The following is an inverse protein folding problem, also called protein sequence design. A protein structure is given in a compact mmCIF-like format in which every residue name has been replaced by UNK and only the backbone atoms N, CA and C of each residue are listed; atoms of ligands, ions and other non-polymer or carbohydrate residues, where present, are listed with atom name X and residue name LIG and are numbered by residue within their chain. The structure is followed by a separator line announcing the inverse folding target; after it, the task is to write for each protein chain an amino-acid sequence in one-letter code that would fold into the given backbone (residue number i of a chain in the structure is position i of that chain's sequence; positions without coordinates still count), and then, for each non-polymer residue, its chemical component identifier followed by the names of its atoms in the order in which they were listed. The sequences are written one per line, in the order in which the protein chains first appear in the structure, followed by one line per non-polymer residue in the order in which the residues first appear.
data_IF_465918513389
#
_entry.id   IF_465918513389
#
_cell.length_a   1.000
_cell.length_b   1.000
_cell.length_c   1.000
_cell.angle_alpha   90.00
_cell.angle_beta   90.00
_cell.angle_gamma   90.00
#
_symmetry.space_group_name_H-M   'P 1'
#
loop_
_entity.id
_entity.type
_entity.pdbx_description
1 polymer ?
#
# COMPACT_ATOMS: atom_id res chain seq x y z
N UNK A 1 -38.39 -12.68 -0.49
CA UNK A 1 -37.09 -11.48 -0.57
C UNK A 1 -36.04 -12.96 -0.81
N UNK A 2 -34.46 -11.93 -0.71
CA UNK A 2 -33.76 -13.16 -1.13
C UNK A 2 -32.34 -13.42 0.17
N UNK A 3 -32.10 -14.25 0.61
CA UNK A 3 -31.44 -14.65 1.95
C UNK A 3 -30.92 -13.93 2.34
N UNK A 4 -29.72 -12.55 1.78
CA UNK A 4 -28.75 -12.17 1.98
C UNK A 4 -29.54 -10.77 2.06
N UNK A 5 -30.24 -10.25 2.01
CA UNK A 5 -31.51 -9.33 2.76
C UNK A 5 -32.03 -9.09 3.90
N UNK A 6 -31.55 -10.17 4.82
CA UNK A 6 -31.82 -10.35 6.03
C UNK A 6 -33.00 -10.09 6.74
N UNK A 7 -34.25 -10.43 5.82
CA UNK A 7 -36.04 -9.47 6.25
C UNK A 7 -36.04 -8.60 6.04
N UNK A 8 -35.01 -7.56 5.42
CA UNK A 8 -35.39 -6.14 4.97
C UNK A 8 -35.56 -5.51 3.40
N UNK A 9 -36.47 -5.29 3.65
CA UNK A 9 -37.52 -5.09 1.82
C UNK A 9 -35.83 -4.21 0.94
N UNK A 10 -35.74 -4.69 0.08
CA UNK A 10 -35.00 -4.12 -0.63
C UNK A 10 -34.77 -2.46 -1.67
N UNK A 11 -36.00 -2.34 -1.39
CA UNK A 11 -35.97 -0.59 -1.42
C UNK A 11 -35.10 -0.06 0.07
N UNK A 12 -35.38 -0.66 1.11
CA UNK A 12 -34.61 0.34 2.36
C UNK A 12 -33.45 0.15 2.29
N UNK A 13 -32.90 -0.78 2.10
CA UNK A 13 -31.37 -1.46 1.83
C UNK A 13 -30.65 -0.74 1.12
N UNK A 14 -31.35 -0.29 -0.56
CA UNK A 14 -30.95 0.99 -1.31
C UNK A 14 -30.74 2.56 -0.60
N UNK A 15 -31.56 2.80 0.04
CA UNK A 15 -31.81 4.25 0.84
C UNK A 15 -30.70 3.95 1.56
N UNK A 16 -30.47 2.79 2.44
CA UNK A 16 -29.45 2.65 3.39
C UNK A 16 -27.85 2.70 2.61
N UNK A 17 -27.86 2.04 1.19
CA UNK A 17 -26.89 2.29 0.78
C UNK A 17 -26.16 3.65 0.40
N UNK A 18 -27.08 4.08 -0.29
CA UNK A 18 -27.24 6.12 -0.61
C UNK A 18 -26.77 6.47 0.61
N UNK A 19 -26.87 6.40 1.77
CA UNK A 19 -25.89 7.29 3.30
C UNK A 19 -24.43 6.89 3.36
N UNK A 20 -24.32 5.94 2.78
CA UNK A 20 -22.65 5.61 2.57
C UNK A 20 -22.31 5.70 1.13
N UNK A 21 -22.75 6.32 0.09
CA UNK A 21 -22.26 7.04 -0.83
C UNK A 21 -20.97 7.65 -0.39
N UNK A 22 -20.85 8.71 0.31
CA UNK A 22 -19.74 9.27 0.57
C UNK A 22 -18.18 9.02 1.49
N UNK A 23 -18.47 7.62 1.61
CA UNK A 23 -17.57 7.08 2.17
C UNK A 23 -17.23 5.95 1.47
N UNK A 24 -18.00 5.33 1.02
CA UNK A 24 -18.08 4.53 -0.91
C UNK A 24 -17.00 4.75 -1.80
N UNK A 25 -17.19 6.17 -1.76
CA UNK A 25 -16.58 7.12 -2.86
C UNK A 25 -15.14 7.43 -2.72
N UNK A 26 -14.76 6.90 -1.25
CA UNK A 26 -13.57 7.00 -0.75
C UNK A 26 -12.55 5.98 -0.60
N UNK A 27 -13.58 4.75 -0.81
CA UNK A 27 -12.91 3.38 -0.29
C UNK A 27 -12.21 2.93 -1.70
N UNK A 28 -10.64 2.55 -1.57
CA UNK A 28 -10.09 2.21 -2.49
C UNK A 28 -10.33 0.61 -2.42
N UNK A 29 -10.70 -0.12 -1.80
CA UNK A 29 -11.32 -1.41 -1.75
C UNK A 29 -12.66 -1.55 -1.66
N UNK A 30 -13.21 -2.43 -2.74
CA UNK A 30 -14.29 -3.15 -3.09
C UNK A 30 -14.91 -3.58 -2.24
N UNK A 31 -13.82 -4.23 -0.94
CA UNK A 31 -14.27 -4.78 0.35
C UNK A 31 -14.43 -4.13 0.88
N UNK A 32 -14.55 -2.65 1.65
CA UNK A 32 -14.50 -1.82 2.37
C UNK A 32 -15.50 -1.16 2.30
N UNK A 33 -16.56 -0.80 1.24
CA UNK A 33 -17.76 -0.16 0.21
C UNK A 33 -18.65 -0.93 1.37
N UNK A 34 -19.73 0.03 1.75
CA UNK A 34 -20.92 -0.24 2.90
C UNK A 34 -22.24 -0.56 1.71
N UNK A 35 -22.40 -1.14 1.02
CA UNK A 35 -23.18 -2.01 0.14
C UNK A 35 -24.44 -2.76 1.21
N UNK A 36 -25.48 -2.46 0.29
CA UNK A 36 -26.94 -3.24 0.32
C UNK A 36 -26.27 -4.62 1.60
N UNK A 37 -26.07 -5.05 0.98
CA UNK A 37 -25.97 -6.80 1.63
C UNK A 37 -24.91 -7.06 2.99
N UNK A 38 -23.82 -6.14 2.93
CA UNK A 38 -22.77 -5.80 4.20
C UNK A 38 -23.73 -4.71 5.45
N UNK A 39 -24.89 -3.91 5.09
CA UNK A 39 -25.97 -3.33 5.52
C UNK A 39 -26.76 -4.40 6.22
N UNK A 40 -27.29 -4.95 5.49
CA UNK A 40 -28.00 -6.16 6.01
C UNK A 40 -27.70 -6.99 6.78
N UNK A 41 -26.03 -7.46 6.48
CA UNK A 41 -25.49 -8.54 7.16
C UNK A 41 -25.02 -7.64 8.99
N UNK A 42 -24.69 -6.25 9.08
CA UNK A 42 -24.60 -5.61 9.67
C UNK A 42 -25.53 -5.49 10.70
N UNK A 43 -27.04 -5.09 10.28
CA UNK A 43 -28.05 -4.48 11.53
C UNK A 43 -28.66 -6.38 11.74
N UNK A 44 -28.56 -7.30 11.10
CA UNK A 44 -29.08 -8.75 11.42
C UNK A 44 -27.68 -8.99 12.55
N UNK A 45 -26.55 -8.95 12.57
CA UNK A 45 -26.00 -9.28 13.66
C UNK A 45 -26.07 -7.79 14.63
N UNK A 46 -26.38 -7.07 15.02
CA UNK A 46 -26.87 -5.72 16.00
C UNK A 46 -25.53 -4.99 16.01
N UNK A 47 -25.10 -4.86 14.64
CA UNK A 47 -23.74 -3.70 14.67
C UNK A 47 -23.62 -2.58 13.98
N UNK A 48 -25.28 -2.18 13.10
CA UNK A 48 -25.60 -1.22 12.50
C UNK A 48 -26.46 -0.33 13.47
N UNK A 49 -26.16 1.08 13.29
CA UNK A 49 -26.73 2.14 14.19
C UNK A 49 -26.75 3.16 13.22
N UNK A 50 -28.44 3.97 12.79
CA UNK A 50 -27.86 4.89 11.99
C UNK A 50 -29.61 5.96 12.10
N UNK A 51 -29.43 6.95 11.72
CA UNK A 51 -30.01 8.13 12.02
C UNK A 51 -30.33 8.60 10.66
N UNK A 52 -30.91 10.08 10.30
CA UNK A 52 -31.06 11.41 9.63
C UNK A 52 -29.88 12.21 9.31
N UNK A 53 -29.03 11.65 10.72
CA UNK A 53 -27.70 13.04 10.84
C UNK A 53 -26.27 12.01 10.41
N UNK A 54 -26.40 10.38 10.78
CA UNK A 54 -25.62 9.56 10.30
C UNK A 54 -25.54 8.58 10.30
N UNK A 55 -24.69 7.11 10.22
CA UNK A 55 -24.34 5.90 10.27
C UNK A 55 -23.09 5.42 10.92
N UNK A 56 -23.44 4.31 11.38
CA UNK A 56 -22.02 3.69 11.84
C UNK A 56 -22.43 2.26 12.09
N UNK A 57 -21.20 1.37 11.60
CA UNK A 57 -21.10 -0.03 12.16
C UNK A 57 -19.85 -0.02 13.45
N UNK A 58 -20.49 -0.92 14.62
CA UNK A 58 -19.52 -1.16 15.48
C UNK A 58 -20.05 -2.38 16.34
N UNK A 59 -19.23 -3.02 16.67
CA UNK A 59 -19.26 -4.08 17.83
C UNK A 59 -18.54 -4.65 18.89
N UNK A 60 -18.89 -4.92 19.96
CA UNK A 60 -18.33 -5.21 21.33
C UNK A 60 -17.09 -6.43 20.80
N UNK A 61 -16.31 -6.87 21.41
CA UNK A 61 -14.88 -7.78 20.69
C UNK A 61 -15.69 -9.30 22.05
N UNK A 62 -15.76 -10.10 21.06
CA UNK A 62 -16.27 -11.61 22.03
C UNK A 62 -14.70 -12.33 22.31
N UNK A 63 -13.72 -11.81 21.83
CA UNK A 63 -12.28 -12.52 21.67
C UNK A 63 -11.27 -11.19 21.55
N UNK A 64 -10.05 -11.38 22.23
CA UNK A 64 -8.63 -10.57 21.94
C UNK A 64 -8.67 -10.92 20.29
N UNK A 65 -8.38 -9.74 20.07
CA UNK A 65 -7.25 -9.44 18.38
C UNK A 65 -6.05 -8.93 18.03
N UNK A 66 -5.54 -8.59 17.38
CA UNK A 66 -4.67 -8.04 17.07
C UNK A 66 -4.87 -7.18 15.70
N UNK A 67 -4.26 -5.81 15.69
CA UNK A 67 -4.71 -4.55 14.97
C UNK A 67 -2.83 -5.02 13.89
N UNK A 68 -2.91 -5.37 12.58
CA UNK A 68 -1.48 -5.15 12.09
C UNK A 68 -1.66 -3.69 10.99
N UNK A 69 -0.55 -3.41 10.90
CA UNK A 69 -0.18 -2.06 10.13
C UNK A 69 -0.65 -2.34 8.83
N UNK A 70 -0.35 -3.69 8.49
CA UNK A 70 -0.35 -4.39 7.02
C UNK A 70 -1.55 -5.15 7.22
N UNK A 71 -2.40 -5.38 6.11
CA UNK A 71 -3.43 -6.31 6.13
C UNK A 71 -2.71 -7.90 5.50
N UNK A 72 -1.56 -7.68 4.44
CA UNK A 72 -1.30 -9.27 4.15
C UNK A 72 0.11 -9.51 5.38
N UNK A 73 0.56 -8.73 6.31
CA UNK A 73 1.64 -8.93 6.72
C UNK A 73 0.99 -9.64 8.83
N UNK A 74 1.87 -10.48 9.15
CA UNK A 74 1.31 -10.10 10.68
C UNK A 74 2.25 -10.11 11.44
N UNK A 75 3.16 -9.50 10.84
CA UNK A 75 4.67 -9.72 11.54
C UNK A 75 4.96 -7.85 12.07
N UNK A 76 3.79 -6.70 11.74
CA UNK A 76 3.57 -5.33 12.44
C UNK A 76 2.59 -5.18 13.05
N UNK A 77 2.52 -5.68 14.44
CA UNK A 77 1.23 -5.24 15.20
C UNK A 77 1.66 -4.06 15.74
N UNK A 78 0.64 -3.14 15.52
CA UNK A 78 0.05 -1.74 16.43
C UNK A 78 -0.69 -1.57 17.63
N UNK A 79 -1.70 -2.77 17.79
CA UNK A 79 -2.41 -2.90 19.05
C UNK A 79 -3.08 -4.09 18.99
N UNK A 80 -3.38 -4.42 20.36
CA UNK A 80 -3.95 -5.54 20.50
C UNK A 80 -5.51 -5.54 21.27
N UNK A 81 -6.65 -5.50 20.83
CA UNK A 81 -7.84 -4.83 21.03
C UNK A 81 -8.20 -6.42 21.87
N UNK A 82 -8.80 -6.11 23.15
CA UNK A 82 -9.35 -6.74 23.93
C UNK A 82 -10.62 -7.89 24.22
N UNK A 83 -10.81 -8.47 24.49
CA UNK A 83 -12.22 -8.95 24.83
C UNK A 83 -13.34 -8.00 25.66
N UNK A 84 -14.54 -7.63 25.29
CA UNK A 84 -15.16 -6.18 25.72
C UNK A 84 -14.88 -5.18 25.16
N UNK A 85 -13.81 -5.17 24.80
CA UNK A 85 -13.47 -3.63 23.90
C UNK A 85 -14.56 -3.29 22.83
N UNK A 86 -15.33 -2.49 22.45
CA UNK A 86 -15.57 -1.76 21.45
C UNK A 86 -15.30 -1.22 20.12
N UNK A 87 -15.56 -1.93 19.13
CA UNK A 87 -14.63 -1.51 17.95
C UNK A 87 -15.99 -0.62 16.96
N UNK A 88 -15.41 0.13 16.41
CA UNK A 88 -16.52 0.82 15.48
C UNK A 88 -15.09 1.29 14.55
N UNK A 89 -16.06 0.07 13.20
CA UNK A 89 -15.11 -0.25 12.26
C UNK A 89 -15.61 0.60 11.08
N UNK A 90 -16.59 1.35 10.74
CA UNK A 90 -16.96 2.55 9.99
C UNK A 90 -17.76 3.80 10.45
N UNK A 91 -18.10 4.79 9.98
CA UNK A 91 -18.29 6.32 10.19
C UNK A 91 -18.93 6.74 9.11
N UNK A 92 -20.42 6.97 8.91
CA UNK A 92 -20.60 8.21 7.43
C UNK A 92 -21.53 9.27 8.52
N UNK A 93 -21.75 10.52 8.29
CA UNK A 93 -22.47 11.43 8.74
C UNK A 93 -22.29 12.78 7.86
N UNK A 94 -23.75 13.29 8.22
CA UNK A 94 -23.99 14.48 7.54
C UNK A 94 -23.95 15.97 8.53
N UNK A 95 -24.05 15.52 9.32
CA UNK A 95 -23.97 16.43 10.63
C UNK A 95 -22.91 15.78 11.44
N UNK A 96 -21.24 16.28 11.82
CA UNK A 96 -20.35 16.35 12.35
C UNK A 96 -20.66 16.35 14.19
N UNK A 97 -21.34 17.58 14.30
CA UNK A 97 -21.81 17.02 15.85
C UNK A 97 -22.88 15.42 16.48
N UNK A 98 -23.42 15.61 15.42
CA UNK A 98 -24.41 14.41 16.20
C UNK A 98 -23.82 12.83 16.08
N UNK A 99 -22.88 13.08 15.14
CA UNK A 99 -21.67 11.86 15.22
C UNK A 99 -20.73 11.90 16.36
N UNK A 100 -20.20 12.96 16.71
CA UNK A 100 -19.06 13.38 18.11
C UNK A 100 -19.63 12.98 19.25
N UNK A 101 -21.06 13.74 19.49
CA UNK A 101 -22.52 12.90 20.31
C UNK A 101 -22.48 11.82 20.67
N UNK A 102 -22.95 11.20 19.35
CA UNK A 102 -22.85 10.08 19.38
C UNK A 102 -21.21 8.96 20.12
N UNK A 103 -20.42 9.47 19.58
CA UNK A 103 -18.91 8.81 20.29
C UNK A 103 -18.76 8.60 21.27
N UNK A 104 -19.22 10.02 21.95
CA UNK A 104 -19.13 10.84 23.57
C UNK A 104 -20.05 9.57 24.57
N UNK A 105 -21.05 9.03 23.39
CA UNK A 105 -22.16 8.16 24.39
C UNK A 105 -21.30 6.94 24.55
N UNK A 106 -20.13 6.69 24.12
CA UNK A 106 -19.60 5.11 24.48
C UNK A 106 -18.36 5.93 25.88
N UNK A 107 -18.72 6.86 26.20
CA UNK A 107 -17.84 7.57 27.37
C UNK A 107 -17.34 6.79 28.70
N UNK A 108 -18.16 5.35 28.64
CA UNK A 108 -17.79 4.19 29.55
C UNK A 108 -17.01 3.20 29.21
N UNK A 109 -16.79 2.82 27.72
CA UNK A 109 -16.08 2.27 27.51
C UNK A 109 -14.98 2.05 26.47
N UNK A 110 -14.13 1.19 26.82
CA UNK A 110 -12.91 1.38 25.77
C UNK A 110 -13.45 1.29 24.56
N UNK A 111 -12.98 2.18 23.33
CA UNK A 111 -13.54 2.13 22.27
C UNK A 111 -12.12 2.36 21.04
N UNK A 112 -11.93 1.40 20.18
CA UNK A 112 -11.25 1.77 18.73
C UNK A 112 -12.48 2.14 17.57
N UNK A 113 -11.89 3.48 16.96
CA UNK A 113 -12.25 4.13 15.76
C UNK A 113 -11.68 3.71 14.62
N UNK A 114 -11.65 3.02 13.53
CA UNK A 114 -11.09 3.38 12.14
C UNK A 114 -11.99 4.33 11.49
N UNK A 115 -11.21 5.21 10.55
CA UNK A 115 -11.55 6.49 10.28
C UNK A 115 -10.95 6.12 8.61
N UNK A 116 -11.02 7.08 7.76
CA UNK A 116 -10.15 7.19 6.36
C UNK A 116 -9.28 8.14 6.90
N UNK A 117 -8.04 8.15 6.93
CA UNK A 117 -6.43 8.53 7.35
C UNK A 117 -6.86 9.80 6.39
N UNK A 118 -7.08 9.58 5.09
CA UNK A 118 -7.24 10.79 4.46
C UNK A 118 -8.01 12.02 4.44
N UNK A 119 -9.04 12.00 5.50
CA UNK A 119 -10.40 12.76 5.21
C UNK A 119 -10.03 13.52 7.09
N UNK A 120 -9.66 14.77 6.59
CA UNK A 120 -9.76 16.12 7.81
C UNK A 120 -10.84 15.96 9.05
N UNK A 121 -12.19 15.72 8.41
CA UNK A 121 -13.20 16.09 9.00
C UNK A 121 -13.41 15.01 9.67
N UNK A 122 -12.93 13.88 8.88
CA UNK A 122 -13.07 12.25 9.95
C UNK A 122 -12.25 12.77 11.47
N UNK A 123 -10.78 12.90 11.07
CA UNK A 123 -10.27 13.32 12.10
C UNK A 123 -10.41 14.36 13.23
N UNK A 124 -11.40 15.15 12.66
CA UNK A 124 -11.15 16.15 13.32
C UNK A 124 -12.95 16.00 14.58
N UNK A 125 -13.37 15.11 13.93
CA UNK A 125 -14.83 14.09 14.45
C UNK A 125 -13.91 13.68 15.58
N UNK A 126 -13.12 12.65 15.14
CA UNK A 126 -12.22 11.81 16.17
C UNK A 126 -12.03 12.08 17.33
N UNK A 127 -11.22 13.08 16.90
CA UNK A 127 -10.34 14.12 17.95
C UNK A 127 -11.43 15.09 18.97
N UNK A 128 -12.44 15.31 18.66
CA UNK A 128 -13.40 16.33 19.25
C UNK A 128 -14.24 14.97 20.36
N UNK A 129 -14.52 13.92 19.71
CA UNK A 129 -14.61 12.90 20.61
C UNK A 129 -14.09 12.43 21.61
N UNK A 130 -12.84 12.91 21.48
CA UNK A 130 -11.80 12.68 23.04
C UNK A 130 -10.80 11.28 22.39
N UNK A 131 -11.14 10.85 21.19
CA UNK A 131 -9.59 10.12 20.53
C UNK A 131 -8.21 10.14 20.78
N UNK A 132 -7.38 9.43 20.54
CA UNK A 132 -6.50 10.01 20.05
C UNK A 132 -5.76 8.20 18.96
N UNK A 133 -5.10 8.96 17.95
CA UNK A 133 -4.79 8.08 17.02
C UNK A 133 -3.50 7.21 17.69
N UNK A 134 -3.51 5.84 17.62
CA UNK A 134 -2.54 5.29 18.02
C UNK A 134 -1.98 4.26 16.78
N UNK A 135 -2.11 4.94 15.71
CA UNK A 135 -1.56 4.07 14.45
C UNK A 135 -2.41 4.10 13.29
N UNK A 136 -2.29 3.16 12.13
CA UNK A 136 -2.67 3.23 10.85
C UNK A 136 -2.95 1.43 9.90
N UNK A 137 -3.65 1.18 9.62
CA UNK A 137 -3.98 0.12 8.90
C UNK A 137 -4.03 0.47 7.52
N UNK A 138 -2.72 0.07 6.53
CA UNK A 138 -3.26 -0.25 4.95
C UNK A 138 -3.29 -1.27 4.61
N UNK A 139 -4.32 -1.55 3.74
CA UNK A 139 -4.52 -2.73 3.33
C UNK A 139 -4.35 -2.86 1.97
N UNK A 140 -4.42 -3.96 1.41
CA UNK A 140 -3.81 -4.44 -0.31
C UNK A 140 -4.16 -4.04 -1.19
N UNK A 141 -5.36 -2.87 -1.12
CA UNK A 141 -5.71 -2.21 -1.92
C UNK A 141 -5.75 -0.81 -1.98
N UNK A 142 -4.66 -0.24 -0.96
CA UNK A 142 -4.38 1.25 -0.96
C UNK A 142 -5.10 1.73 0.13
N UNK A 143 -6.02 1.47 1.06
CA UNK A 143 -7.02 2.29 1.89
C UNK A 143 -5.87 2.94 2.78
N UNK A 144 -6.08 3.92 3.53
CA UNK A 144 -5.52 4.20 4.81
C UNK A 144 -6.20 4.60 5.63
N UNK A 145 -6.47 3.43 6.71
CA UNK A 145 -7.48 3.60 7.45
C UNK A 145 -6.43 3.77 9.29
N UNK A 146 -6.96 5.11 9.43
CA UNK A 146 -6.91 5.66 11.16
C UNK A 146 -7.08 4.75 11.99
N UNK A 147 -6.14 4.30 12.64
CA UNK A 147 -6.51 3.72 14.08
C UNK A 147 -6.80 4.64 15.55
N UNK A 148 -7.92 5.22 15.90
CA UNK A 148 -7.95 5.75 16.99
C UNK A 148 -8.32 5.36 18.45
N UNK A 149 -7.93 5.36 19.42
CA UNK A 149 -8.64 5.04 20.87
C UNK A 149 -8.88 5.90 21.65
N UNK A 150 -9.87 5.05 22.59
CA UNK A 150 -10.36 6.27 23.75
C UNK A 150 -10.43 4.96 24.99
N UNK A 151 -9.53 5.29 26.02
CA UNK A 151 -10.13 4.36 27.19
C UNK A 151 -11.28 5.46 27.88
N UNK A 152 -11.89 4.22 28.57
CA UNK A 152 -13.21 4.44 29.40
C UNK A 152 -12.46 5.70 30.17
N UNK A 153 -13.76 6.65 30.44
CA UNK A 153 -13.62 8.16 31.10
C UNK A 153 -13.77 7.74 32.72
N UNK A 154 -14.71 6.82 32.99
CA UNK A 154 -15.11 6.27 34.84
C UNK A 154 -14.49 4.98 34.61
N UNK A 155 -13.35 4.99 35.17
CA UNK A 155 -12.76 3.63 35.85
C UNK A 155 -11.43 4.27 36.66
N UNK A 156 -11.00 3.00 37.65
CA UNK A 156 -10.19 2.65 38.18
C UNK A 156 -8.44 2.75 37.76
N UNK A 157 -8.86 2.17 36.38
CA UNK A 157 -7.74 1.70 35.57
C UNK A 157 -6.96 2.66 35.14
N UNK A 158 -5.66 2.44 35.13
CA UNK A 158 -4.73 2.91 33.98
C UNK A 158 -4.88 3.59 32.94
N UNK A 159 -4.60 4.17 32.09
CA UNK A 159 -4.58 4.35 30.85
C UNK A 159 -4.20 3.02 30.02
N UNK A 160 -4.79 2.77 28.88
CA UNK A 160 -4.64 1.44 28.35
C UNK A 160 -2.76 2.15 27.75
N UNK A 161 -2.17 0.69 27.68
CA UNK A 161 -0.54 1.06 26.71
C UNK A 161 -0.91 0.19 25.51
N UNK A 162 -0.16 0.85 24.58
CA UNK A 162 0.16 -0.35 23.41
C UNK A 162 1.25 -0.36 23.32
N UNK A 163 2.06 -1.71 23.97
CA UNK A 163 3.74 -1.49 23.68
C UNK A 163 3.97 -2.10 21.94
N UNK A 164 3.11 -2.91 21.27
CA UNK A 164 3.12 -2.92 20.57
C UNK A 164 3.56 -1.83 19.61
N UNK A 165 3.47 -0.29 19.45
CA UNK A 165 3.60 0.91 19.25
C UNK A 165 5.37 1.43 19.68
N UNK A 166 5.69 0.75 20.81
CA UNK A 166 6.96 1.00 21.31
C UNK A 166 8.08 -0.14 20.75
N UNK A 167 7.32 -0.71 19.91
CA UNK A 167 8.23 -2.04 19.51
C UNK A 167 8.40 -1.65 17.75
N UNK A 168 7.44 -0.84 17.39
CA UNK A 168 7.63 -0.14 16.49
C UNK A 168 9.08 0.16 15.55
N UNK A 169 9.89 -0.21 14.75
CA UNK A 169 11.35 0.39 13.84
C UNK A 169 11.01 1.42 13.12
N UNK A 170 11.60 2.59 13.50
CA UNK A 170 10.78 3.78 12.63
C UNK A 170 11.13 3.69 11.33
N UNK A 171 11.88 3.07 10.65
CA UNK A 171 12.02 2.95 8.72
C UNK A 171 9.96 2.37 8.86
N UNK A 172 9.35 1.80 9.75
CA UNK A 172 8.21 1.50 9.35
C UNK A 172 7.30 3.14 9.03
N UNK A 173 7.66 3.88 9.53
CA UNK A 173 7.26 5.66 9.43
C UNK A 173 7.92 5.84 7.73
N UNK A 174 8.90 5.73 7.40
CA UNK A 174 9.41 5.30 5.75
C UNK A 174 8.85 5.62 5.09
N UNK A 175 9.07 6.68 3.83
CA UNK A 175 8.55 6.94 2.67
C UNK A 175 9.83 6.70 1.34
N UNK A 176 8.96 7.52 0.10
CA UNK A 176 9.90 7.77 -0.53
C UNK A 176 11.36 8.06 -0.36
N UNK A 177 12.07 7.80 -0.09
CA UNK A 177 13.51 8.43 0.47
C UNK A 177 14.73 8.34 -0.51
N UNK A 178 15.17 9.75 -0.80
CA UNK A 178 16.41 9.27 -1.27
C UNK A 178 17.50 8.91 -0.20
N UNK A 179 18.54 8.11 -0.54
CA UNK A 179 19.16 7.36 0.46
C UNK A 179 20.35 8.05 0.82
N UNK A 180 21.00 7.92 1.89
CA UNK A 180 22.09 9.04 2.82
C UNK A 180 23.27 8.07 2.25
N UNK A 181 24.80 8.59 1.98
CA UNK A 181 25.77 8.84 2.01
C UNK A 181 26.35 8.13 0.81
N UNK A 182 24.83 7.40 -0.17
CA UNK A 182 25.45 6.95 -1.12
C UNK A 182 25.95 7.98 -2.46
N UNK A 183 26.77 8.19 -3.22
CA UNK A 183 27.39 9.25 -4.11
C UNK A 183 26.24 9.09 -5.82
N UNK A 184 26.32 9.72 -6.21
CA UNK A 184 25.54 9.80 -7.67
C UNK A 184 26.29 9.20 -8.30
N UNK A 185 25.16 7.96 -9.18
CA UNK A 185 26.34 7.04 -10.46
C UNK A 185 25.21 7.98 -11.95
N UNK A 186 25.46 8.87 -12.14
CA UNK A 186 24.60 8.83 -13.42
C UNK A 186 25.38 8.42 -14.34
N UNK A 187 27.25 8.60 -14.26
CA UNK A 187 27.58 8.10 -15.39
C UNK A 187 27.69 6.36 -16.00
N UNK A 188 27.58 5.57 -14.43
CA UNK A 188 26.82 4.13 -14.64
C UNK A 188 25.52 4.05 -14.96
N UNK A 189 24.66 4.73 -14.90
CA UNK A 189 23.33 4.63 -15.32
C UNK A 189 23.24 5.06 -16.71
N UNK A 190 23.91 6.16 -16.86
CA UNK A 190 24.50 6.51 -18.71
C UNK A 190 24.79 5.59 -19.65
N UNK A 191 25.58 4.44 -18.87
CA UNK A 191 26.44 3.39 -19.57
C UNK A 191 25.70 2.40 -19.75
N UNK A 192 24.80 1.76 -18.65
CA UNK A 192 23.87 0.86 -18.76
C UNK A 192 23.10 1.29 -19.88
N UNK A 193 22.30 2.24 -19.88
CA UNK A 193 21.42 3.20 -20.89
C UNK A 193 21.78 2.66 -22.41
N UNK A 194 22.94 3.29 -22.49
CA UNK A 194 23.70 3.02 -24.24
C UNK A 194 23.34 1.60 -24.50
N UNK A 195 23.88 0.66 -23.79
CA UNK A 195 24.04 -0.79 -24.01
C UNK A 195 22.43 -1.23 -24.08
N UNK A 196 21.58 -1.13 -22.87
CA UNK A 196 20.20 -1.55 -23.25
C UNK A 196 19.84 -1.21 -24.38
N UNK A 197 19.90 -0.02 -24.87
CA UNK A 197 19.46 0.46 -26.09
C UNK A 197 20.60 -0.16 -27.53
N UNK A 198 21.43 -0.73 -27.21
CA UNK A 198 22.24 -1.20 -28.41
C UNK A 198 21.34 -2.60 -28.56
N UNK A 199 21.00 -3.41 -27.28
CA UNK A 199 20.60 -4.30 -27.25
C UNK A 199 19.38 -5.10 -27.87
N UNK A 200 18.16 -4.10 -27.71
CA UNK A 200 16.85 -3.59 -28.45
C UNK A 200 15.92 -4.71 -27.79
N UNK A 201 16.68 -5.30 -26.37
CA UNK A 201 15.30 -6.16 -25.90
C UNK A 201 13.70 -5.63 -25.46
N UNK A 202 13.60 -7.16 -25.77
CA UNK A 202 11.91 -7.03 -25.47
C UNK A 202 11.54 -6.63 -23.82
N UNK A 203 10.45 -5.76 -23.87
CA UNK A 203 10.72 -5.92 -22.16
C UNK A 203 9.13 -6.28 -21.88
N UNK A 204 8.52 -7.04 -21.12
CA UNK A 204 7.68 -7.93 -20.59
C UNK A 204 7.09 -6.88 -20.14
N UNK A 205 5.09 -6.86 -19.98
CA UNK A 205 4.32 -6.13 -19.39
C UNK A 205 4.05 -6.91 -17.80
N UNK A 206 3.81 -6.17 -17.22
CA UNK A 206 2.86 -6.61 -15.99
C UNK A 206 1.93 -6.96 -15.81
N UNK A 207 1.40 -8.26 -15.33
CA UNK A 207 -0.37 -8.81 -15.45
C UNK A 207 -1.26 -7.90 -14.36
N UNK A 208 -0.26 -7.29 -13.69
CA UNK A 208 -0.79 -6.18 -12.75
C UNK A 208 -2.00 -5.38 -13.21
N UNK A 209 -3.13 -5.67 -12.43
CA UNK A 209 -4.53 -4.54 -12.44
C UNK A 209 -3.97 -2.94 -12.53
N UNK A 210 -3.18 -2.77 -12.09
CA UNK A 210 -2.75 -1.15 -11.73
C UNK A 210 -1.38 -0.81 -13.06
N UNK A 211 -1.06 -1.89 -13.68
CA UNK A 211 -0.83 -1.53 -15.12
C UNK A 211 -2.03 -1.72 -16.40
N UNK A 212 -2.29 -0.29 -16.15
CA UNK A 212 -3.62 -0.30 -17.25
C UNK A 212 -2.96 0.63 -18.59
N UNK A 213 -3.07 0.02 -19.69
CA UNK A 213 -2.89 0.02 -20.80
C UNK A 213 -1.28 -0.18 -21.13
N UNK A 214 -0.51 -1.52 -20.42
CA UNK A 214 0.41 -1.92 -20.83
C UNK A 214 1.67 -1.06 -20.61
N UNK A 215 1.71 0.31 -20.15
CA UNK A 215 2.94 1.31 -20.18
C UNK A 215 3.85 1.07 -19.23
N UNK A 216 3.77 -0.24 -18.56
CA UNK A 216 4.72 -0.47 -17.34
C UNK A 216 5.31 -1.97 -17.85
N UNK A 217 6.60 -2.01 -18.15
CA UNK A 217 7.27 -3.16 -18.31
C UNK A 217 8.64 -3.34 -17.66
N UNK A 218 9.36 -4.43 -17.82
CA UNK A 218 10.32 -4.89 -17.40
C UNK A 218 10.99 -5.84 -18.14
N UNK A 219 12.76 -6.44 -17.76
CA UNK A 219 13.26 -7.01 -17.44
C UNK A 219 13.88 -8.00 -16.45
N UNK A 220 14.32 -8.69 -16.27
CA UNK A 220 14.69 -9.47 -15.17
C UNK A 220 16.55 -9.84 -15.19
N UNK A 221 17.35 -9.47 -14.47
CA UNK A 221 18.92 -9.82 -14.40
C UNK A 221 19.13 -10.86 -13.52
N UNK A 222 18.03 -10.95 -12.41
CA UNK A 222 17.95 -11.71 -11.05
C UNK A 222 16.53 -12.15 -10.86
N UNK A 223 16.34 -13.59 -11.20
CA UNK A 223 14.47 -13.62 -10.82
C UNK A 223 15.00 -15.37 -10.49
N UNK A 224 13.35 -15.67 -10.47
CA UNK A 224 12.99 -16.88 -10.63
C UNK A 224 13.10 -18.04 -11.74
N UNK A 225 13.56 -17.86 -12.78
CA UNK A 225 13.89 -18.42 -14.32
C UNK A 225 15.58 -18.01 -14.62
N UNK A 226 15.83 -18.18 -15.36
CA UNK A 226 16.77 -17.87 -16.35
C UNK A 226 16.43 -17.17 -17.88
N UNK A 227 14.59 -16.83 -18.22
CA UNK A 227 14.55 -16.28 -18.81
C UNK A 227 14.67 -14.78 -18.11
N UNK A 228 14.80 -14.06 -18.93
CA UNK A 228 14.62 -12.65 -18.75
C UNK A 228 13.11 -12.01 -18.47
N UNK A 229 12.70 -12.59 -19.87
CA UNK A 229 11.30 -12.23 -19.71
C UNK A 229 10.08 -12.64 -18.28
N UNK A 230 10.98 -13.56 -17.54
CA UNK A 230 10.15 -13.93 -16.12
C UNK A 230 10.22 -13.06 -15.38
N UNK A 231 9.74 -11.56 -15.06
CA UNK A 231 9.48 -10.38 -14.20
C UNK A 231 9.06 -11.00 -12.76
N UNK A 232 7.91 -12.06 -12.72
CA UNK A 232 6.94 -11.96 -11.62
C UNK A 232 7.26 -12.98 -10.54
N UNK A 233 7.00 -12.48 -9.51
CA UNK A 233 7.31 -13.58 -8.28
C UNK A 233 6.68 -14.88 -8.33
N UNK A 234 6.95 -16.09 -8.40
CA UNK A 234 5.82 -17.21 -8.25
C UNK A 234 4.52 -17.68 -7.36
N UNK A 235 5.03 -16.66 -6.04
CA UNK A 235 4.08 -16.72 -5.14
C UNK A 235 2.89 -15.54 -5.16
N UNK A 236 3.13 -14.42 -6.21
CA UNK A 236 2.48 -13.57 -6.27
C UNK A 236 1.18 -13.86 -7.04
N UNK A 237 1.91 -15.07 -8.04
CA UNK A 237 0.65 -15.48 -9.27
C UNK A 237 -0.51 -16.65 -8.43
N UNK A 238 -1.38 -15.92 -8.56
CA UNK A 238 -3.23 -16.66 -8.43
C UNK A 238 -3.34 -17.51 -9.15
N UNK A 239 -2.85 -17.29 -10.63
CA UNK A 239 -3.41 -17.44 -11.61
C UNK A 239 -3.12 -18.93 -11.89
N UNK A 240 -3.46 -20.32 -11.28
CA UNK A 240 -3.63 -21.69 -11.83
C UNK A 240 -3.23 -22.09 -13.06
N UNK A 241 -3.65 -21.47 -14.23
CA UNK A 241 -3.85 -20.98 -15.41
C UNK A 241 -2.30 -20.40 -16.24
N UNK A 242 -1.94 -19.52 -15.47
CA UNK A 242 -0.32 -18.93 -15.86
C UNK A 242 0.42 -19.48 -15.76
N UNK A 243 0.29 -20.56 -14.07
CA UNK A 243 1.18 -21.64 -13.42
C UNK A 243 1.60 -22.69 -14.57
N UNK A 244 0.35 -22.75 -15.13
CA UNK A 244 0.50 -23.89 -15.98
C UNK A 244 1.34 -23.70 -17.08
N UNK A 245 0.80 -22.11 -17.63
CA UNK A 245 1.54 -21.89 -18.97
C UNK A 245 3.51 -21.78 -18.57
N UNK A 246 3.74 -21.33 -17.62
CA UNK A 246 5.06 -21.73 -17.49
C UNK A 246 5.54 -23.62 -17.02
N UNK A 247 4.49 -23.78 -16.47
CA UNK A 247 4.77 -25.44 -16.74
C UNK A 247 5.49 -26.43 -15.19
N UNK A 248 4.21 -27.22 -15.42
CA UNK A 248 4.51 -28.67 -14.12
C UNK A 248 6.25 -28.69 -13.47
N UNK A 249 6.72 -28.27 -14.53
CA UNK A 249 8.76 -29.33 -14.03
C UNK A 249 9.62 -27.85 -14.08
N UNK A 250 9.30 -26.78 -13.85
CA UNK A 250 10.07 -25.52 -13.65
C UNK A 250 10.60 -25.30 -12.24
N UNK A 251 12.06 -25.45 -12.21
CA UNK A 251 12.46 -25.15 -10.65
C UNK A 251 12.94 -23.95 -10.49
N UNK A 252 11.36 -23.44 -10.01
CA UNK A 252 11.51 -21.73 -9.41
C UNK A 252 12.31 -21.12 -8.51
N UNK A 253 13.89 -20.86 -8.89
CA UNK A 253 14.54 -21.00 -7.67
C UNK A 253 15.14 -19.78 -8.12
N UNK A 254 15.63 -18.59 -7.06
CA UNK A 254 16.62 -17.10 -7.46
C UNK A 254 17.56 -17.94 -7.81
N UNK A 255 17.70 -17.20 -9.15
CA UNK A 255 18.66 -17.04 -9.70
C UNK A 255 19.08 -16.08 -10.80
N UNK A 256 20.48 -15.51 -11.66
CA UNK A 256 20.69 -14.82 -12.49
C UNK A 256 20.47 -15.24 -13.76
N UNK A 257 19.78 -14.21 -14.41
CA UNK A 257 19.76 -15.10 -16.02
C UNK A 257 20.64 -14.67 -16.60
N UNK A 258 20.94 -14.85 -17.78
CA UNK A 258 22.41 -14.54 -18.68
C UNK A 258 22.39 -13.32 -18.84
N UNK A 259 21.32 -12.57 -19.11
CA UNK A 259 21.38 -10.60 -18.81
C UNK A 259 22.28 -10.02 -18.16
N UNK A 260 22.29 -10.60 -16.47
CA UNK A 260 23.41 -9.89 -15.58
C UNK A 260 25.00 -9.97 -16.36
N UNK A 261 25.04 -10.57 -16.87
CA UNK A 261 26.58 -10.72 -17.27
C UNK A 261 27.00 -9.37 -18.19
N UNK A 262 25.82 -9.45 -18.94
CA UNK A 262 25.93 -7.95 -20.15
C UNK A 262 26.06 -6.71 -19.58
N UNK A 263 25.88 -6.60 -18.13
CA UNK A 263 25.42 -5.22 -17.27
C UNK A 263 26.97 -5.62 -15.91
N UNK A 264 27.95 -5.24 -16.17
CA UNK A 264 29.16 -5.46 -15.33
C UNK A 264 28.82 -4.52 -14.20
N UNK A 265 28.34 -2.95 -14.74
CA UNK A 265 28.22 -2.02 -14.11
C UNK A 265 27.11 -1.55 -12.55
N UNK A 266 25.73 -3.12 -13.26
CA UNK A 266 25.27 -3.42 -11.84
C UNK A 266 25.75 -3.83 -10.77
N UNK A 267 26.84 -4.17 -10.72
CA UNK A 267 27.53 -4.61 -9.69
C UNK A 267 27.96 -3.89 -9.19
N UNK A 268 28.14 -2.50 -9.57
CA UNK A 268 29.25 -1.73 -8.92
C UNK A 268 28.03 -1.13 -8.31
N UNK A 269 27.21 -0.65 -9.03
CA UNK A 269 25.29 0.08 -7.87
C UNK A 269 25.08 -1.12 -7.05
N UNK A 270 24.89 -2.10 -7.00
CA UNK A 270 24.74 -3.08 -5.95
C UNK A 270 25.55 -2.90 -5.35
N UNK A 271 27.08 -2.98 -5.10
CA UNK A 271 28.02 -2.44 -3.83
C UNK A 271 27.91 -1.15 -3.25
N UNK A 272 26.95 -0.15 -3.18
CA UNK A 272 26.11 0.68 -2.42
C UNK A 272 25.51 0.44 -1.80
N UNK A 273 24.64 -0.58 -1.67
CA UNK A 273 23.55 -1.38 -0.75
C UNK A 273 24.23 -2.65 -0.17
N UNK A 274 24.52 -2.35 1.52
CA UNK A 274 25.06 -3.50 2.36
C UNK A 274 24.33 -4.32 2.61
N UNK A 275 23.83 -5.44 1.27
CA UNK A 275 23.13 -6.38 2.09
C UNK A 275 22.69 -7.28 0.66
N UNK A 276 21.95 -8.61 0.88
CA UNK A 276 22.02 -9.83 -0.38
C UNK A 276 20.94 -8.97 -1.22
N UNK A 277 21.23 -8.67 -2.22
CA UNK A 277 20.10 -8.39 -3.64
C UNK A 277 19.81 -9.64 -3.61
N UNK A 278 18.45 -9.67 -4.04
CA UNK A 278 16.79 -10.70 -3.73
C UNK A 278 16.81 -10.32 -5.85
N UNK A 279 15.63 -9.86 -5.95
CA UNK A 279 15.41 -9.56 -7.63
C UNK A 279 16.22 -8.28 -8.16
N UNK A 280 16.69 -8.56 -9.37
CA UNK A 280 17.00 -7.25 -10.06
C UNK A 280 16.65 -7.06 -11.11
N UNK A 281 16.25 -6.21 -11.30
CA UNK A 281 14.84 -5.60 -12.80
C UNK A 281 15.31 -4.36 -13.24
N UNK A 282 15.34 -4.00 -14.72
CA UNK A 282 14.74 -2.61 -15.51
C UNK A 282 13.61 -2.70 -15.73
N UNK A 283 12.73 -1.67 -15.33
CA UNK A 283 11.38 -1.35 -15.00
C UNK A 283 11.62 0.23 -16.33
N UNK A 284 10.65 -0.18 -17.05
CA UNK A 284 10.23 0.80 -17.99
C UNK A 284 9.08 1.32 -18.15
N UNK A 285 9.04 2.68 -17.95
CA UNK A 285 7.74 3.35 -17.87
C UNK A 285 7.25 4.42 -19.14
N UNK A 286 6.92 4.07 -20.27
CA UNK A 286 6.00 5.01 -21.20
C UNK A 286 5.34 6.92 -20.89
N UNK A 287 6.12 7.44 -21.53
CA UNK A 287 5.43 9.13 -21.41
C UNK A 287 4.11 8.67 -21.93
N UNK A 288 3.20 9.80 -21.07
CA UNK A 288 1.87 10.25 -21.09
C UNK A 288 1.86 10.45 -22.77
N UNK A 289 1.42 9.86 -23.81
CA UNK A 289 1.14 10.20 -25.03
C UNK A 289 -0.25 10.79 -25.18
N UNK A 290 0.07 12.03 -24.83
CA UNK A 290 -1.01 13.14 -25.19
C UNK A 290 -1.02 14.37 -24.55
N UNK A 291 -0.60 15.37 -24.68
CA UNK A 291 0.07 16.79 -24.63
C UNK A 291 -1.42 17.51 -24.72
N UNK A 292 -2.22 16.94 -24.64
CA UNK A 292 -3.66 17.99 -25.03
C UNK A 292 -4.49 17.81 -23.70
N UNK A 293 -5.87 18.47 -24.14
CA UNK A 293 -6.82 18.81 -22.69
C UNK A 293 -7.37 17.91 -21.82
N UNK A 294 -7.59 16.79 -22.34
CA UNK A 294 -8.14 15.64 -21.04
C UNK A 294 -7.12 14.12 -21.81
N UNK A 295 -6.13 13.82 -20.98
CA UNK A 295 -5.07 12.46 -20.77
C UNK A 295 -6.26 11.47 -20.71
N UNK A 296 -6.10 10.33 -21.78
CA UNK A 296 -7.09 9.23 -22.13
C UNK A 296 -6.30 8.51 -20.22
N UNK A 297 -7.13 7.94 -19.52
CA UNK A 297 -7.27 7.69 -18.38
C UNK A 297 -6.41 6.78 -18.81
N UNK A 298 -5.17 6.35 -18.01
CA UNK A 298 -4.24 5.07 -17.59
C UNK A 298 -2.85 5.43 -18.65
N UNK A 299 -2.53 6.41 -19.57
CA UNK A 299 -1.43 6.20 -20.42
C UNK A 299 -0.12 6.89 -19.71
N UNK A 300 0.90 6.54 -19.44
CA UNK A 300 2.29 6.71 -18.64
C UNK A 300 1.99 6.41 -17.29
N UNK A 301 1.47 6.27 -16.81
CA UNK A 301 0.60 6.06 -15.32
C UNK A 301 0.94 4.35 -14.68
N UNK A 302 1.22 4.55 -13.76
CA UNK A 302 0.94 3.05 -12.70
C UNK A 302 0.05 3.73 -11.12
N UNK A 303 -1.20 3.37 -11.57
CA UNK A 303 -2.33 3.55 -10.85
C UNK A 303 -1.90 3.55 -9.02
N UNK A 304 -2.27 4.32 -8.05
CA UNK A 304 -2.30 3.83 -6.51
C UNK A 304 -2.13 2.69 -6.59
N UNK A 305 -1.26 1.86 -5.75
CA UNK A 305 -1.48 0.51 -5.33
C UNK A 305 -0.61 0.54 -4.30
N UNK A 306 -0.68 -0.85 -3.71
CA UNK A 306 0.67 -1.34 -2.71
C UNK A 306 0.85 -3.06 -3.23
N UNK A 307 2.38 -3.12 -2.91
CA UNK A 307 2.76 -4.46 -3.33
C UNK A 307 2.41 -5.39 -2.55
N UNK A 308 1.55 -5.11 -1.83
CA UNK A 308 1.08 -6.09 -0.29
C UNK A 308 0.85 -7.82 -0.70
N UNK A 309 1.20 -7.73 -1.99
CA UNK A 309 1.04 -8.93 -2.60
C UNK A 309 2.40 -10.14 -2.60
N UNK A 310 3.52 -9.64 -1.88
CA UNK A 310 4.86 -9.70 -2.23
C UNK A 310 4.71 -10.23 -0.70
N UNK A 311 5.00 -11.42 0.07
CA UNK A 311 4.74 -12.06 1.41
C UNK A 311 5.83 -11.93 1.90
N UNK A 312 7.28 -11.30 1.29
CA UNK A 312 8.32 -11.05 1.84
C UNK A 312 8.74 -9.53 2.12
N UNK A 313 7.76 -8.62 1.46
CA UNK A 313 8.09 -7.14 1.18
C UNK A 313 8.04 -6.63 3.02
N UNK A 314 9.15 -6.13 3.29
CA UNK A 314 9.34 -5.04 4.51
C UNK A 314 10.59 -4.85 5.42
N UNK A 315 10.75 -4.15 6.00
CA UNK A 315 11.72 -3.82 6.97
C UNK A 315 12.51 -4.67 8.13
N UNK A 316 11.93 -5.70 8.51
CA UNK A 316 11.88 -6.52 9.43
C UNK A 316 13.59 -7.61 8.49
N UNK A 317 14.40 -7.92 9.75
CA UNK A 317 15.20 -9.13 8.81
C UNK A 317 14.99 -9.56 8.07
N UNK A 318 15.39 -9.96 7.30
CA UNK A 318 15.43 -11.15 5.73
C UNK A 318 14.51 -10.47 5.38
N UNK A 319 13.79 -9.74 5.36
CA UNK A 319 12.53 -9.18 4.15
C UNK A 319 12.49 -7.92 3.32
N UNK A 320 12.28 -7.89 2.27
CA UNK A 320 12.76 -7.48 1.38
C UNK A 320 12.15 -5.76 1.32
N UNK A 321 13.66 -5.23 1.22
CA UNK A 321 13.43 -3.15 1.11
C UNK A 321 13.94 -3.72 -0.50
N UNK A 322 13.15 -2.68 -1.10
CA UNK A 322 13.12 -1.89 -2.49
C UNK A 322 13.88 -1.05 -2.71
N UNK A 323 14.82 -0.74 -3.36
CA UNK A 323 15.74 0.32 -4.15
C UNK A 323 15.29 0.42 -5.76
N UNK A 324 15.52 2.09 -6.22
CA UNK A 324 15.40 2.50 -7.24
C UNK A 324 16.98 3.36 -7.50
N UNK A 325 17.51 2.45 -8.71
CA UNK A 325 18.16 4.34 -9.80
C UNK A 325 17.80 4.10 -10.71
N UNK A 326 16.93 6.16 -10.55
CA UNK A 326 16.70 5.89 -11.98
C UNK A 326 17.56 5.96 -13.06
N UNK A 327 17.86 5.26 -14.11
CA UNK A 327 18.66 5.01 -15.45
C UNK A 327 18.24 6.18 -16.62
N UNK A 328 16.83 6.35 -16.73
CA UNK A 328 16.78 7.37 -17.57
C UNK A 328 15.41 7.37 -16.77
N UNK A 329 15.28 9.49 -16.96
CA UNK A 329 13.96 10.37 -16.46
C UNK A 329 14.27 11.42 -16.77
N UNK A 330 12.90 12.07 -16.30
CA UNK A 330 12.65 13.67 -17.04
C UNK A 330 11.90 14.13 -16.10
N UNK A 331 11.83 15.61 -15.93
CA UNK A 331 11.17 16.44 -15.14
C UNK A 331 9.66 16.36 -15.00
N UNK A 332 9.08 15.66 -16.05
CA UNK A 332 7.69 15.13 -15.99
C UNK A 332 7.35 14.14 -15.27
N UNK A 333 8.35 12.93 -14.80
CA UNK A 333 8.42 12.06 -13.75
C UNK A 333 8.33 12.55 -12.54
N UNK A 334 7.18 12.14 -11.78
CA UNK A 334 6.59 12.09 -10.38
C UNK A 334 6.00 10.87 -9.73
N UNK A 335 6.48 10.30 -8.72
CA UNK A 335 6.44 9.37 -7.65
C UNK A 335 5.63 10.16 -6.56
N UNK A 336 4.46 9.50 -6.47
CA UNK A 336 3.35 9.40 -5.22
C UNK A 336 3.27 9.10 -3.95
N UNK A 337 3.84 9.18 -2.78
CA UNK A 337 3.31 8.15 -1.79
C UNK A 337 2.34 8.99 -0.65
N UNK A 338 2.02 7.76 -0.09
CA UNK A 338 0.88 8.24 1.14
C UNK A 338 1.67 8.17 2.30
N UNK A 339 1.79 9.11 3.44
CA UNK A 339 2.49 8.79 4.86
C UNK A 339 1.24 7.99 5.67
N UNK A 340 1.49 8.09 6.86
CA UNK A 340 1.12 7.44 8.14
C UNK A 340 -0.16 8.51 8.73
N UNK A 341 -0.13 9.89 8.09
CA UNK A 341 -1.23 10.72 8.60
C UNK A 341 -1.87 10.96 6.87
N UNK A 342 -1.70 9.93 6.10
CA UNK A 342 -2.48 10.53 4.62
C UNK A 342 -2.33 11.46 4.12
N UNK A 343 -1.28 12.01 4.36
CA UNK A 343 -0.89 13.18 3.57
C UNK A 343 0.38 12.65 2.23
N UNK A 344 0.11 13.59 1.10
CA UNK A 344 0.64 12.83 0.46
C UNK A 344 1.71 13.82 -0.04
N UNK A 345 2.81 12.66 -0.42
CA UNK A 345 4.71 13.45 -1.04
C UNK A 345 4.28 13.32 -2.39
N UNK A 346 4.89 14.09 -2.57
CA UNK A 346 5.22 14.08 -4.44
C UNK A 346 6.57 13.96 -4.47
N UNK A 347 7.63 13.73 -4.77
CA UNK A 347 8.56 13.64 -5.59
C UNK A 347 9.47 13.27 -7.11
N UNK A 348 10.37 13.86 -7.39
CA UNK A 348 10.99 13.15 -8.46
C UNK A 348 12.56 12.58 -8.05
N UNK A 349 12.78 11.34 -8.59
CA UNK A 349 13.42 10.42 -8.09
C UNK A 349 14.33 10.80 -9.33
N UNK A 350 16.27 11.26 -8.92
CA UNK A 350 16.91 12.18 -10.23
C UNK A 350 17.95 11.11 -10.28
N UNK A 351 18.44 11.49 -11.84
CA UNK A 351 19.18 10.56 -12.30
C UNK A 351 20.27 10.14 -11.80
N UNK A 352 20.62 9.10 -11.57
CA UNK A 352 21.44 8.06 -10.48
C UNK A 352 21.76 8.19 -9.42
N UNK A 353 20.94 8.53 -8.42
CA UNK A 353 20.20 8.67 -6.86
C UNK A 353 19.51 7.12 -6.61
N UNK A 354 20.51 6.74 -5.68
CA UNK A 354 19.42 5.40 -4.90
C UNK A 354 18.17 5.92 -4.59
N UNK A 355 17.05 5.73 -4.17
CA UNK A 355 15.83 5.90 -3.78
C UNK A 355 15.39 4.56 -3.10
N UNK A 356 14.96 4.66 -1.92
CA UNK A 356 14.18 3.51 -1.19
C UNK A 356 12.83 3.71 -1.67
N UNK A 357 11.52 2.62 -1.60
CA UNK A 357 10.31 2.92 -1.75
C UNK A 357 9.80 1.77 -0.41
N UNK A 358 9.18 2.40 0.25
CA UNK A 358 8.01 0.99 1.31
C UNK A 358 6.79 0.35 0.05
N UNK A 359 6.98 -0.35 -0.86
CA UNK A 359 5.65 -0.89 -1.58
C UNK A 359 4.79 -1.05 -0.87
N UNK A 360 4.84 -1.18 0.93
CA UNK A 360 3.48 -1.64 1.26
C UNK A 360 2.71 -0.86 1.34
N UNK A 361 3.26 0.46 1.46
CA UNK A 361 2.23 1.83 1.70
C UNK A 361 1.35 2.23 0.42
N UNK A 362 1.02 3.02 -0.03
CA UNK A 362 0.18 3.56 -1.45
C UNK A 362 1.23 4.21 -1.56
N UNK A 363 1.41 3.85 -2.98
CA UNK A 363 2.31 4.05 -3.97
C UNK A 363 1.77 4.60 -5.43
N UNK A 364 2.23 5.42 -6.52
CA UNK A 364 1.64 5.49 -7.65
C UNK A 364 2.91 6.37 -8.18
N UNK A 365 3.01 5.90 -9.58
CA UNK A 365 4.07 6.59 -10.70
C UNK A 365 3.39 7.08 -11.66
N UNK A 366 3.58 8.83 -12.34
CA UNK A 366 3.22 8.83 -13.76
C UNK A 366 4.45 9.36 -13.94
N UNK A 367 4.62 9.28 -15.82
CA UNK A 367 5.48 9.74 -17.12
C UNK A 367 4.95 11.48 -17.23
N UNK A 368 4.53 12.52 -17.46
CA UNK A 368 3.88 13.13 -17.92
C UNK A 368 4.82 13.84 -19.05
N UNK A 369 6.34 13.51 -19.23
CA UNK A 369 7.22 13.77 -20.43
C UNK A 369 7.15 13.02 -21.27
N UNK A 370 7.87 13.82 -22.16
CA UNK A 370 7.67 12.52 -23.75
C UNK A 370 8.80 11.95 -24.27
N UNK A 371 9.62 11.32 -23.20
CA UNK A 371 10.71 10.06 -22.97
C UNK A 371 10.30 8.93 -21.94
N UNK A 372 10.35 8.13 -22.67
CA UNK A 372 10.59 6.87 -21.42
C UNK A 372 11.37 6.71 -20.79
N UNK A 373 11.05 6.72 -19.10
CA UNK A 373 11.54 6.55 -17.92
C UNK A 373 11.82 4.76 -17.42
N UNK A 374 13.53 4.83 -17.16
CA UNK A 374 13.79 3.30 -16.89
C UNK A 374 14.50 3.61 -15.43
N UNK A 375 14.03 2.67 -14.58
CA UNK A 375 14.90 2.27 -13.12
C UNK A 375 15.50 1.17 -13.39
N UNK A 376 16.35 0.69 -12.60
CA UNK A 376 16.80 -0.11 -11.77
C UNK A 376 16.45 -0.60 -10.47
N UNK A 377 15.74 -1.57 -10.67
CA UNK A 377 15.03 -2.18 -9.52
C UNK A 377 15.46 -3.60 -9.01
N UNK A 378 15.93 -3.21 -7.37
CA UNK A 378 16.45 -4.27 -6.91
C UNK A 378 15.84 -4.10 -5.73
N UNK A 379 14.90 -5.22 -5.41
CA UNK A 379 15.01 -5.95 -3.70
C UNK A 379 16.20 -6.29 -2.92
N UNK A 380 16.34 -6.04 -1.63
CA UNK A 380 17.31 -6.94 -0.89
C UNK A 380 17.05 -6.75 0.69
N UNK A 381 17.92 -8.12 0.83
CA UNK A 381 17.40 -8.21 1.96
C UNK A 381 17.69 -7.32 3.29
N UNK A 382 16.58 -6.88 3.94
CA UNK A 382 16.76 -5.78 5.17
C UNK A 382 17.70 -6.55 6.20
N UNK A 383 18.54 -5.55 6.97
CA UNK A 383 19.46 -6.07 8.04
C UNK A 383 19.77 -4.21 8.48
N UNK A 384 20.43 -4.17 9.48
CA UNK A 384 21.12 -2.81 10.02
C UNK A 384 21.59 -1.58 8.95
N UNK A 385 22.74 -1.98 8.18
CA UNK A 385 23.26 -1.57 7.65
C UNK A 385 22.33 -1.15 6.39
N UNK A 386 21.47 -1.82 5.34
CA UNK A 386 20.36 -1.78 4.60
C UNK A 386 19.40 -0.36 5.57
N UNK A 387 18.80 -0.57 6.71
CA UNK A 387 18.23 0.08 6.99
C UNK A 387 19.03 1.61 7.53
N UNK A 388 20.03 1.72 7.53
CA UNK A 388 20.70 2.64 8.19
C UNK A 388 20.48 3.91 6.82
N UNK A 389 20.52 3.46 5.18
CA UNK A 389 21.01 4.34 3.86
C UNK A 389 19.40 5.17 4.44
N UNK A 390 18.44 4.88 4.90
CA UNK A 390 17.30 5.64 4.92
C UNK A 390 16.73 6.90 6.19
N UNK A 391 17.56 5.96 7.33
CA UNK A 391 17.03 6.26 8.72
C UNK A 391 18.31 7.58 9.13
#
# INVERSE_FOLDING_TARGET
MKEWQKGIEREELLKLEEIWNPYNERCESPFNEMKKHKIAAAIDAGWYEYTKDFALQSRVLRAKSKVQMYTAYKTVPIATMQKGDRCIDRIVYTNPRSMVERLKAYDDENVFLFINEEIESDKSVAKEAGFKKIGIKVNTFSDILGLYFKDKLNGTTPPREFPELKALHKAEYGLLTKCKGVPNQSDLCNTIMERLDKMDLPFTNHYSNYNKGNNWSAIALRGYLPDFTFITKPEEIKNKDLLKLHNKNQDFRMQDTHLRAEFPEVETLLSYIPGIPHRIRFLKLAPHRDAGEKPAKGQGELQRHTDQVDPHSGIQDTNLMRFHYPLATNQGVTFTDWDCDGAIHEVHMGHGDLWYIDARKPHKAVNRGDTVRTHMVVDVEANDDVRALIC
#
